data_IF_476540407935
#
_entry.id   IF_476540407935
#
_cell.length_a   1.000
_cell.length_b   1.000
_cell.length_c   1.000
_cell.angle_alpha   90.00
_cell.angle_beta   90.00
_cell.angle_gamma   90.00
#
_symmetry.space_group_name_H-M   'P 1'
#
loop_
_entity.id
_entity.type
_entity.pdbx_description
1 polymer ?
#
# COMPACT_ATOMS: atom_id res chain seq x y z
N UNK A 1 8.61 -29.86 -3.79
CA UNK A 1 6.86 -29.47 -4.72
C UNK A 1 5.94 -29.84 -3.58
N UNK A 2 5.69 -28.68 -3.10
CA UNK A 2 4.75 -29.28 -2.17
C UNK A 2 3.48 -29.76 -2.40
N UNK A 3 3.05 -30.64 -1.86
CA UNK A 3 2.38 -31.94 -1.89
C UNK A 3 0.68 -31.41 -2.02
N UNK A 4 0.34 -30.78 -1.48
CA UNK A 4 -1.29 -30.04 -0.84
C UNK A 4 -1.79 -28.73 -2.00
N UNK A 5 -0.64 -28.55 -2.86
CA UNK A 5 -0.87 -27.42 -3.86
C UNK A 5 -1.40 -28.10 -5.00
N UNK A 6 -2.90 -27.55 -5.45
CA UNK A 6 -3.31 -28.39 -6.45
C UNK A 6 -3.47 -26.93 -7.63
N UNK A 7 -3.32 -27.29 -8.72
CA UNK A 7 -2.38 -26.23 -10.05
C UNK A 7 -4.19 -26.80 -10.57
N UNK A 8 -5.20 -25.03 -11.16
CA UNK A 8 -6.52 -24.91 -11.78
C UNK A 8 -6.27 -23.94 -12.90
N UNK A 9 -6.07 -24.75 -14.18
CA UNK A 9 -6.10 -24.20 -15.06
C UNK A 9 -7.56 -23.13 -15.83
N UNK A 10 -7.15 -22.16 -16.14
CA UNK A 10 -7.89 -21.48 -16.94
C UNK A 10 -8.65 -21.81 -18.18
N UNK A 11 -9.96 -21.38 -18.52
CA UNK A 11 -10.31 -21.60 -20.22
C UNK A 11 -9.33 -20.87 -21.04
N UNK A 12 -8.96 -21.74 -22.14
CA UNK A 12 -8.47 -21.51 -23.06
C UNK A 12 -9.24 -19.77 -23.15
N UNK A 13 -8.39 -18.79 -23.16
CA UNK A 13 -9.08 -17.36 -23.86
C UNK A 13 -10.19 -16.89 -23.33
N UNK A 14 -11.36 -17.25 -22.60
CA UNK A 14 -12.16 -16.78 -22.02
C UNK A 14 -12.55 -17.26 -20.81
N UNK A 15 -11.84 -16.82 -19.05
CA UNK A 15 -11.88 -16.79 -18.21
C UNK A 15 -12.33 -15.60 -17.46
N UNK A 16 -12.87 -15.02 -16.78
CA UNK A 16 -13.26 -13.79 -16.21
C UNK A 16 -12.34 -13.50 -15.22
N UNK A 17 -11.71 -14.37 -14.64
CA UNK A 17 -10.44 -14.37 -13.37
C UNK A 17 -9.42 -14.00 -14.42
N UNK A 18 -8.89 -14.51 -15.94
CA UNK A 18 -7.74 -13.80 -16.36
C UNK A 18 -7.55 -12.30 -16.73
N UNK A 19 -8.95 -12.01 -17.02
CA UNK A 19 -8.76 -10.35 -17.67
C UNK A 19 -8.70 -9.60 -16.17
N UNK A 20 -8.68 -10.35 -14.99
CA UNK A 20 -8.48 -9.31 -14.13
C UNK A 20 -7.14 -9.51 -13.08
N UNK A 21 -6.34 -10.48 -13.57
CA UNK A 21 -5.87 -10.38 -13.43
C UNK A 21 -4.48 -9.77 -14.31
N UNK A 22 -4.62 -10.31 -15.61
CA UNK A 22 -4.24 -9.41 -16.75
C UNK A 22 -3.90 -7.61 -16.47
N UNK A 23 -5.29 -7.10 -15.92
CA UNK A 23 -5.44 -5.47 -16.15
C UNK A 23 -4.44 -5.48 -15.00
N UNK A 24 -4.22 -6.20 -13.92
CA UNK A 24 -3.56 -5.48 -12.25
C UNK A 24 -1.89 -6.18 -12.71
N UNK A 25 -1.98 -6.88 -13.80
CA UNK A 25 -0.86 -6.87 -14.17
C UNK A 25 -0.05 -5.76 -14.91
N UNK A 26 -0.74 -5.34 -15.64
CA UNK A 26 -0.83 -3.91 -16.37
C UNK A 26 -0.25 -2.75 -15.77
N UNK A 27 -1.08 -2.47 -14.44
CA UNK A 27 -0.66 -2.07 -13.75
C UNK A 27 0.48 -1.59 -13.44
N UNK A 28 1.08 -3.08 -12.57
CA UNK A 28 2.07 -3.04 -12.32
C UNK A 28 3.26 -2.91 -12.49
N UNK A 29 3.43 -3.02 -14.14
CA UNK A 29 4.08 -3.08 -15.28
C UNK A 29 4.20 -1.39 -15.23
N UNK A 30 3.19 -0.40 -15.86
CA UNK A 30 3.43 0.60 -15.80
C UNK A 30 3.65 1.51 -14.62
N UNK A 31 3.22 1.19 -13.13
CA UNK A 31 4.18 1.50 -11.91
C UNK A 31 5.81 1.69 -12.18
N UNK A 32 6.13 0.43 -12.41
CA UNK A 32 7.05 -0.14 -12.70
C UNK A 32 8.33 0.93 -13.21
N UNK A 33 7.90 0.92 -14.93
CA UNK A 33 7.99 1.45 -15.91
C UNK A 33 8.46 3.08 -14.91
N UNK A 34 6.98 3.87 -14.82
CA UNK A 34 7.27 4.88 -13.95
C UNK A 34 8.56 4.90 -12.89
N UNK A 35 8.33 4.21 -12.27
CA UNK A 35 9.36 4.44 -11.10
C UNK A 35 10.87 4.42 -11.28
N UNK A 36 11.04 3.40 -12.60
CA UNK A 36 12.39 3.22 -12.98
C UNK A 36 12.98 4.39 -14.13
N UNK A 37 11.64 5.48 -14.54
CA UNK A 37 11.90 6.39 -15.35
C UNK A 37 12.21 7.42 -13.78
N UNK A 38 11.78 7.38 -12.66
CA UNK A 38 11.55 8.60 -11.79
C UNK A 38 13.54 8.08 -10.64
N UNK A 39 13.28 7.18 -10.99
CA UNK A 39 14.84 7.02 -10.05
C UNK A 39 15.98 6.88 -10.69
N UNK A 40 16.19 6.90 -12.04
CA UNK A 40 16.72 6.49 -13.22
C UNK A 40 17.41 5.36 -12.55
N UNK A 41 17.14 4.37 -12.53
CA UNK A 41 17.26 3.47 -11.80
C UNK A 41 16.91 2.31 -12.31
N UNK A 42 17.76 0.89 -13.05
CA UNK A 42 17.34 0.23 -13.59
C UNK A 42 16.93 -1.17 -12.76
N UNK A 43 16.94 -0.91 -11.33
CA UNK A 43 16.69 -2.11 -10.35
C UNK A 43 15.26 -2.41 -9.87
N UNK A 44 14.35 -2.65 -10.81
CA UNK A 44 13.09 -3.07 -10.75
C UNK A 44 12.81 -4.14 -9.50
N UNK A 45 13.61 -4.60 -8.92
CA UNK A 45 13.44 -5.94 -7.84
C UNK A 45 13.35 -4.85 -6.16
N UNK A 46 14.49 -3.95 -6.29
CA UNK A 46 14.33 -2.89 -5.16
C UNK A 46 13.00 -1.84 -5.25
N UNK A 47 12.35 -1.64 -6.78
CA UNK A 47 11.19 -1.14 -7.24
C UNK A 47 10.30 -1.92 -6.89
N UNK A 48 10.11 -3.07 -7.21
CA UNK A 48 8.46 -4.02 -6.84
C UNK A 48 8.29 -3.68 -5.38
N UNK A 49 9.19 -3.63 -4.30
CA UNK A 49 8.27 -3.52 -2.98
C UNK A 49 8.20 -2.35 -3.11
N UNK A 50 8.46 -0.94 -3.79
CA UNK A 50 7.57 0.13 -3.12
C UNK A 50 6.35 -0.22 -3.78
N UNK A 51 6.28 -0.55 -5.40
CA UNK A 51 5.19 -0.97 -6.03
C UNK A 51 4.05 -2.01 -5.38
N UNK A 52 3.94 -2.51 -4.65
CA UNK A 52 3.75 -3.41 -3.86
C UNK A 52 2.90 -3.05 -3.18
N UNK A 53 3.75 -2.13 -2.00
CA UNK A 53 3.12 -1.49 -1.23
C UNK A 53 2.05 -0.31 -1.70
N UNK A 54 2.14 0.05 -2.32
CA UNK A 54 1.05 1.61 -2.88
C UNK A 54 0.15 0.61 -3.85
N UNK A 55 0.17 -0.32 -4.34
CA UNK A 55 -0.73 -1.10 -4.77
C UNK A 55 -2.06 -1.58 -3.36
N UNK A 56 -1.07 -2.47 -3.00
CA UNK A 56 -1.97 -2.83 -1.29
C UNK A 56 -2.48 -1.75 -0.56
N UNK A 57 -2.02 -0.53 -0.37
CA UNK A 57 -2.41 0.67 0.29
C UNK A 57 -3.78 1.53 -0.25
N UNK A 58 -3.89 1.30 -1.64
CA UNK A 58 -4.45 2.02 -2.14
C UNK A 58 -6.17 1.63 -1.88
N UNK A 59 -6.69 2.50 -1.67
CA UNK A 59 -8.39 2.19 -1.49
C UNK A 59 -8.99 1.90 -2.38
N UNK A 60 -9.96 0.82 -2.54
CA UNK A 60 -10.43 0.14 -3.33
C UNK A 60 -12.00 0.53 -3.33
N UNK A 61 -12.57 1.05 -4.34
CA UNK A 61 -14.06 2.14 -4.70
C UNK A 61 -14.91 1.23 -4.20
N UNK A 62 -15.07 -0.17 -5.13
CA UNK A 62 -15.69 -1.50 -4.87
C UNK A 62 -16.31 -1.43 -3.56
N UNK A 63 -15.29 -1.62 -2.39
CA UNK A 63 -15.15 -2.06 -0.94
C UNK A 63 -15.06 -1.27 0.21
N UNK A 64 -14.55 -0.08 -0.15
CA UNK A 64 -14.40 1.27 0.42
C UNK A 64 -13.22 1.07 1.00
N UNK A 65 -12.39 -0.12 1.20
CA UNK A 65 -11.23 -0.23 1.93
C UNK A 65 -10.03 -0.56 0.62
N UNK A 66 -8.77 -0.85 1.66
CA UNK A 66 -7.55 -1.17 0.93
C UNK A 66 -7.37 -2.69 0.75
N UNK A 67 -6.97 -3.28 0.08
CA UNK A 67 -6.36 -4.56 0.34
C UNK A 67 -5.60 -5.10 1.47
N UNK A 68 -4.68 -3.83 1.60
CA UNK A 68 -3.56 -4.05 2.91
C UNK A 68 -4.85 -4.16 4.38
N UNK A 69 -6.14 -3.14 4.43
CA UNK A 69 -6.97 -3.19 5.71
C UNK A 69 -7.42 -4.66 5.02
N UNK A 70 -8.14 -5.17 4.44
CA UNK A 70 -8.77 -6.50 4.74
C UNK A 70 -7.89 -7.72 4.95
N UNK A 71 -6.64 -7.39 4.51
CA UNK A 71 -5.64 -8.87 5.05
C UNK A 71 -5.45 -8.49 5.94
N UNK A 72 -4.89 -7.59 7.15
CA UNK A 72 -4.77 -7.36 8.37
C UNK A 72 -5.34 -6.62 9.33
N UNK A 73 -7.21 -5.94 8.75
CA UNK A 73 -7.77 -5.14 9.37
C UNK A 73 -7.34 -4.00 10.57
N UNK A 74 -6.30 -3.35 9.85
CA UNK A 74 -5.68 -2.00 9.70
C UNK A 74 -5.42 -1.70 8.51
N UNK A 75 -5.16 0.31 9.07
CA UNK A 75 -4.58 0.71 7.73
C UNK A 75 -2.75 0.66 7.56
N UNK A 76 -2.38 0.42 6.88
CA UNK A 76 -1.21 0.33 6.57
C UNK A 76 -0.27 1.84 7.29
N UNK A 77 0.76 1.34 8.09
CA UNK A 77 1.66 2.63 8.34
C UNK A 77 2.92 2.84 7.51
N UNK A 78 2.99 4.60 7.03
CA UNK A 78 3.41 5.16 6.59
C UNK A 78 4.18 6.67 7.11
N UNK A 79 5.29 6.15 7.23
CA UNK A 79 6.30 6.93 8.03
C UNK A 79 5.82 7.43 9.37
N UNK A 80 6.57 8.60 9.97
CA UNK A 80 6.02 8.97 11.05
C UNK A 80 4.59 9.27 11.86
N UNK A 81 4.18 10.45 10.91
CA UNK A 81 2.87 10.31 10.48
C UNK A 81 1.59 9.63 11.00
N UNK A 82 2.40 8.24 10.57
CA UNK A 82 1.15 6.95 10.87
C UNK A 82 1.31 6.22 12.49
N UNK A 83 2.22 7.11 12.85
CA UNK A 83 2.37 6.91 14.53
C UNK A 83 1.74 7.72 15.57
N UNK A 84 1.06 8.67 14.90
CA UNK A 84 0.21 9.94 15.92
C UNK A 84 1.38 10.86 15.92
N UNK A 85 2.01 10.99 15.43
CA UNK A 85 2.94 12.70 15.97
C UNK A 85 2.93 13.73 14.86
N UNK A 86 2.65 14.64 15.29
CA UNK A 86 2.10 15.51 14.61
C UNK A 86 2.86 16.28 13.67
N UNK A 87 2.45 16.75 12.44
CA UNK A 87 3.22 16.90 11.04
C UNK A 87 4.43 18.10 11.70
N UNK A 88 3.84 18.93 12.21
CA UNK A 88 4.93 19.53 12.73
C UNK A 88 5.85 19.85 13.73
N UNK A 89 5.50 18.13 14.00
CA UNK A 89 6.90 17.45 15.19
C UNK A 89 8.01 17.18 14.26
N UNK A 90 7.02 16.60 12.95
CA UNK A 90 8.11 15.66 12.18
C UNK A 90 9.18 16.39 11.74
N UNK A 91 8.52 17.78 11.34
CA UNK A 91 9.62 18.81 10.36
C UNK A 91 10.94 19.22 11.65
N UNK A 92 10.78 19.07 12.99
CA UNK A 92 11.77 19.34 13.89
C UNK A 92 12.66 18.21 14.38
N UNK A 93 12.53 17.10 13.89
CA UNK A 93 13.17 15.96 14.48
C UNK A 93 14.51 15.69 13.23
N UNK A 94 15.67 15.81 13.88
CA UNK A 94 16.92 15.75 13.60
C UNK A 94 17.63 14.78 14.17
N UNK A 95 17.42 14.14 15.44
CA UNK A 95 18.16 12.70 15.76
C UNK A 95 17.40 11.66 16.46
N UNK A 96 18.19 10.39 16.20
CA UNK A 96 17.26 9.47 17.05
C UNK A 96 16.06 9.46 18.15
N UNK A 97 16.95 10.51 19.21
CA UNK A 97 16.98 11.23 20.59
C UNK A 97 15.28 11.80 20.42
N UNK A 98 15.06 12.65 19.40
CA UNK A 98 14.01 13.70 19.26
C UNK A 98 12.88 12.50 18.81
N UNK A 99 12.74 11.75 18.37
CA UNK A 99 11.95 10.65 18.05
C UNK A 99 11.58 10.02 19.47
N UNK A 100 12.33 9.55 20.67
CA UNK A 100 12.46 8.81 21.81
C UNK A 100 11.68 9.72 22.94
N UNK A 101 12.03 11.09 22.41
CA UNK A 101 11.47 12.28 23.64
C UNK A 101 9.80 12.29 23.20
N UNK A 102 9.45 12.43 22.02
CA UNK A 102 8.07 12.30 21.00
C UNK A 102 6.86 11.26 21.82
N UNK A 103 7.71 9.77 21.69
CA UNK A 103 6.76 8.30 22.26
C UNK A 103 7.09 8.31 23.75
N UNK A 104 7.89 8.85 23.99
CA UNK A 104 7.73 9.35 25.71
C UNK A 104 6.88 10.31 26.94
N UNK A 105 6.72 10.95 25.52
CA UNK A 105 5.50 11.94 26.27
C UNK A 105 4.06 11.50 26.67
N UNK A 106 3.24 11.91 27.88
CA UNK A 106 2.28 10.98 28.13
C UNK A 106 0.92 11.18 26.84
N UNK A 107 0.34 10.61 26.63
CA UNK A 107 -0.79 11.29 25.98
C UNK A 107 -1.75 11.77 26.62
N UNK A 108 -1.54 13.50 25.90
CA UNK A 108 -2.50 14.14 26.73
C UNK A 108 -3.76 14.00 25.28
N UNK A 109 -5.24 13.67 25.90
CA UNK A 109 -6.29 12.91 25.18
C UNK A 109 -7.23 13.80 24.16
N UNK A 110 -6.73 14.98 23.65
CA UNK A 110 -7.74 15.99 23.30
C UNK A 110 -7.79 16.38 22.04
N UNK A 111 -7.17 15.76 20.91
CA UNK A 111 -7.08 16.55 19.66
C UNK A 111 -7.08 15.01 18.89
N UNK A 112 -7.67 14.19 18.65
CA UNK A 112 -8.01 13.10 18.01
C UNK A 112 -9.12 13.15 17.12
N UNK A 113 -9.95 14.24 16.99
CA UNK A 113 -11.03 14.43 15.90
C UNK A 113 -10.75 14.89 14.95
N UNK A 114 -9.31 15.33 14.67
CA UNK A 114 -9.43 16.27 13.31
C UNK A 114 -8.41 15.61 12.11
N UNK A 115 -8.34 14.63 12.62
CA UNK A 115 -6.84 13.59 12.45
C UNK A 115 -7.55 12.95 10.92
N UNK A 116 -8.89 12.54 10.49
CA UNK A 116 -9.48 11.73 9.61
C UNK A 116 -9.80 12.98 7.70
N UNK A 117 -9.13 13.88 8.00
CA UNK A 117 -9.66 14.51 6.73
C UNK A 117 -9.07 15.47 6.43
N UNK A 118 -7.65 15.18 6.23
CA UNK A 118 -6.69 15.90 5.57
C UNK A 118 -5.51 14.87 4.80
N UNK A 119 -6.15 13.58 4.84
CA UNK A 119 -5.16 12.38 4.53
C UNK A 119 -5.02 12.16 3.02
N UNK A 120 -6.56 12.45 2.79
CA UNK A 120 -6.77 12.24 1.80
C UNK A 120 -6.89 12.43 0.14
N UNK A 121 -5.81 13.61 0.48
CA UNK A 121 -5.38 14.31 -0.74
C UNK A 121 -4.63 14.39 -1.85
N UNK A 122 -4.02 12.83 -1.71
CA UNK A 122 -2.73 11.92 -2.18
C UNK A 122 -3.57 10.26 -2.52
N UNK A 123 -4.50 10.58 -2.26
CA UNK A 123 -5.53 9.07 -2.39
C UNK A 123 -5.29 8.85 -4.25
N UNK A 124 -4.32 7.60 -4.85
CA UNK A 124 -4.57 7.28 -6.03
C UNK A 124 -5.77 6.40 -6.14
N UNK A 125 -7.03 6.63 -6.52
CA UNK A 125 -8.29 6.01 -6.81
C UNK A 125 -7.81 4.94 -7.60
N UNK A 126 -7.87 3.84 -7.27
CA UNK A 126 -7.88 2.51 -8.65
C UNK A 126 -9.55 1.59 -8.53
N UNK A 127 -9.92 2.99 -9.23
CA UNK A 127 -10.96 2.13 -9.53
C UNK A 127 -11.35 0.94 -10.24
N UNK A 128 -10.02 -0.25 -10.36
CA UNK A 128 -10.63 -1.40 -10.49
C UNK A 128 -9.41 -2.39 -11.00
N UNK A 129 -10.25 -3.42 -9.79
CA UNK A 129 -9.49 -4.75 -9.78
C UNK A 129 -9.72 -5.42 -8.68
N UNK A 130 -11.08 -6.11 -8.02
CA UNK A 130 -11.29 -7.23 -7.08
C UNK A 130 -9.72 -8.66 -7.92
N UNK A 131 -9.35 -8.46 -8.66
CA UNK A 131 -8.57 -9.70 -9.09
C UNK A 131 -6.93 -10.18 -8.30
N UNK A 132 -7.34 -9.34 -7.56
CA UNK A 132 -5.47 -8.85 -6.41
C UNK A 132 -5.86 -9.48 -5.24
N UNK A 133 -6.43 -9.98 -4.47
CA UNK A 133 -7.21 -10.92 -2.86
C UNK A 133 -5.42 -11.92 -2.45
N UNK A 134 -4.56 -12.11 -3.63
CA UNK A 134 -3.66 -12.99 -3.28
C UNK A 134 -2.38 -12.96 -3.76
N UNK A 135 -2.48 -12.42 -4.62
CA UNK A 135 -0.72 -12.57 -5.65
C UNK A 135 0.57 -11.68 -4.94
N UNK A 136 0.80 -11.25 -3.81
CA UNK A 136 1.69 -10.36 -3.49
C UNK A 136 2.20 -10.70 -2.30
N UNK A 137 2.35 -12.71 -2.08
CA UNK A 137 2.56 -12.97 -0.77
C UNK A 137 2.98 -14.65 -1.24
N UNK A 138 4.15 -14.61 -2.55
CA UNK A 138 5.17 -15.15 -3.09
C UNK A 138 6.42 -14.88 -3.14
#
# INVERSE_FOLDING_TARGET
>A
MWSDVKIVHGKPRHSQSQGSVERVNRDVEDMLATWMAQNKSRDWPSGLKFIQFQKNRALHSGIGKSPYEVMFGCKARVGLASVGILVNEICNLSMEEDIEKIMLQPENNEDNEIRDKKSENNEIRDEKCLGLLIFLKL
#
